data_IF_453841203215
#
_entry.id   IF_453841203215
#
_cell.length_a   1.000
_cell.length_b   1.000
_cell.length_c   1.000
_cell.angle_alpha   90.00
_cell.angle_beta   90.00
_cell.angle_gamma   90.00
#
_symmetry.space_group_name_H-M   'P 1'
#
loop_
_entity.id
_entity.type
_entity.pdbx_description
1 polymer ?
#
# COMPACT_ATOMS: atom_id res chain seq x y z
N UNK A 1 5.20 -5.01 25.68
CA UNK A 1 5.77 -4.41 24.76
C UNK A 1 5.93 -5.50 23.82
N UNK A 2 5.51 -5.26 22.36
CA UNK A 2 6.04 -5.95 21.04
C UNK A 2 7.31 -6.57 21.25
N UNK A 3 7.72 -7.70 21.21
CA UNK A 3 9.18 -8.49 21.04
C UNK A 3 9.19 -9.04 19.12
N UNK A 4 8.45 -8.36 18.04
CA UNK A 4 8.69 -8.46 16.93
C UNK A 4 9.61 -9.14 16.66
N UNK A 5 10.66 -7.96 16.40
CA UNK A 5 11.90 -8.29 15.59
C UNK A 5 12.72 -8.91 16.49
N UNK A 6 12.77 -8.81 17.61
CA UNK A 6 13.50 -10.10 18.57
C UNK A 6 13.31 -11.45 18.44
N UNK A 7 11.78 -11.84 18.34
CA UNK A 7 11.11 -12.76 17.86
C UNK A 7 11.83 -13.92 16.71
N UNK A 8 11.79 -12.79 15.56
CA UNK A 8 12.34 -13.12 14.11
C UNK A 8 13.72 -13.22 14.10
N UNK A 9 14.78 -12.63 14.98
CA UNK A 9 16.38 -12.47 15.47
C UNK A 9 16.71 -13.86 15.90
N UNK A 10 16.07 -14.26 16.68
CA UNK A 10 16.44 -16.03 17.25
C UNK A 10 15.41 -16.91 16.80
N UNK A 11 15.55 -16.25 15.44
CA UNK A 11 14.76 -17.76 14.94
C UNK A 11 15.63 -17.85 13.79
N UNK A 12 17.11 -18.37 13.93
CA UNK A 12 18.25 -18.34 13.26
C UNK A 12 17.78 -19.53 12.33
N UNK A 13 16.62 -20.59 12.08
CA UNK A 13 16.32 -21.46 11.20
C UNK A 13 14.96 -21.63 10.35
N UNK A 14 14.82 -19.85 10.81
CA UNK A 14 13.20 -19.84 10.01
C UNK A 14 11.40 -20.92 10.37
N UNK A 15 12.07 -21.86 11.04
CA UNK A 15 10.98 -23.30 11.75
C UNK A 15 10.50 -23.25 12.43
N UNK A 16 10.68 -22.17 13.65
CA UNK A 16 10.61 -22.45 14.80
C UNK A 16 9.23 -21.49 15.22
N UNK A 17 9.75 -19.95 14.58
CA UNK A 17 8.22 -19.09 13.90
C UNK A 17 7.58 -19.36 13.49
N UNK A 18 5.95 -19.57 13.95
CA UNK A 18 5.01 -19.89 12.63
C UNK A 18 4.57 -18.44 12.49
N UNK A 19 4.29 -18.26 11.18
CA UNK A 19 4.09 -16.94 10.58
C UNK A 19 2.35 -16.57 10.75
N UNK A 20 1.92 -17.19 10.78
CA UNK A 20 0.52 -17.20 11.40
C UNK A 20 0.68 -16.24 12.48
N UNK A 21 0.84 -16.62 13.75
CA UNK A 21 1.33 -16.27 15.17
C UNK A 21 1.76 -14.59 15.13
N UNK A 22 2.91 -14.46 14.19
CA UNK A 22 3.94 -13.44 14.10
C UNK A 22 2.84 -12.41 13.54
N UNK A 23 1.75 -12.74 12.48
CA UNK A 23 1.20 -11.61 11.89
C UNK A 23 -0.33 -11.42 12.29
N UNK A 24 -0.82 -12.11 13.51
CA UNK A 24 -1.51 -12.07 14.34
C UNK A 24 -0.69 -11.09 15.55
N UNK A 25 0.49 -11.05 15.84
CA UNK A 25 0.92 -9.73 16.49
C UNK A 25 1.31 -8.49 16.27
N UNK A 26 1.24 -8.67 14.65
CA UNK A 26 1.72 -7.45 14.27
C UNK A 26 0.52 -6.84 13.89
N UNK A 27 -0.61 -7.27 13.74
CA UNK A 27 -1.83 -7.14 13.63
C UNK A 27 -2.32 -6.29 15.02
N UNK A 28 -2.30 -6.74 15.76
CA UNK A 28 -2.39 -6.62 17.11
C UNK A 28 -1.34 -5.23 17.95
N UNK A 29 -0.51 -5.25 17.35
CA UNK A 29 0.33 -4.27 17.48
C UNK A 29 0.03 -2.74 16.66
N UNK A 30 0.88 -1.77 17.85
CA UNK A 30 0.52 0.01 17.57
C UNK A 30 1.18 0.02 16.44
N UNK A 31 1.07 0.45 15.40
CA UNK A 31 2.54 1.00 14.68
C UNK A 31 3.88 2.11 15.14
N UNK A 32 3.35 2.63 15.98
CA UNK A 32 4.31 3.12 17.27
C UNK A 32 5.29 2.21 17.74
N UNK A 33 4.96 1.18 18.32
CA UNK A 33 5.47 0.35 19.24
C UNK A 33 6.27 -0.71 17.73
N UNK A 34 5.84 -0.78 16.46
CA UNK A 34 6.86 -1.92 16.20
C UNK A 34 8.01 -0.97 15.03
N UNK A 35 7.73 0.96 15.00
CA UNK A 35 8.64 1.40 14.66
C UNK A 35 9.64 1.63 15.96
N UNK A 36 9.17 2.31 17.31
CA UNK A 36 9.97 1.65 18.13
C UNK A 36 11.16 1.34 18.28
N UNK A 37 10.20 -0.44 18.32
CA UNK A 37 11.24 -1.61 18.27
C UNK A 37 12.19 -1.33 17.18
N UNK A 38 11.70 -1.33 15.69
CA UNK A 38 12.64 -1.19 14.50
C UNK A 38 13.85 -0.23 14.85
N UNK A 39 13.50 0.78 14.98
CA UNK A 39 14.43 2.32 15.69
C UNK A 39 15.72 1.83 16.70
N UNK A 40 15.60 0.32 17.51
CA UNK A 40 16.28 0.26 18.50
C UNK A 40 17.39 -0.79 17.94
N UNK A 41 17.36 -0.89 16.70
CA UNK A 41 18.03 -2.57 16.39
C UNK A 41 18.98 -1.51 15.74
N UNK A 42 20.14 -1.96 15.85
CA UNK A 42 21.56 -1.79 15.16
C UNK A 42 21.91 -2.47 13.84
N UNK A 43 22.50 -1.82 12.91
CA UNK A 43 22.57 -2.46 11.73
C UNK A 43 22.38 -3.68 11.31
N UNK A 44 23.77 -4.64 11.98
CA UNK A 44 23.82 -5.84 11.82
C UNK A 44 22.17 -6.68 12.10
N UNK A 45 21.53 -6.62 13.23
CA UNK A 45 19.99 -6.70 13.70
C UNK A 45 19.37 -6.34 12.24
N UNK A 46 19.43 -5.06 11.74
CA UNK A 46 18.54 -4.57 10.85
C UNK A 46 18.47 -5.88 9.64
N UNK A 47 20.06 -5.58 9.01
CA UNK A 47 20.46 -6.49 8.27
C UNK A 47 19.57 -8.04 7.97
N UNK A 48 20.03 -8.83 9.38
CA UNK A 48 19.45 -10.09 9.74
C UNK A 48 17.46 -9.94 9.77
N UNK A 49 17.21 -8.92 10.25
CA UNK A 49 16.02 -9.32 10.54
C UNK A 49 15.05 -8.66 8.83
N UNK A 50 15.74 -7.95 8.07
CA UNK A 50 15.78 -7.86 6.45
C UNK A 50 15.52 -8.86 5.86
N UNK A 51 16.33 -10.21 6.09
CA UNK A 51 16.88 -11.61 5.62
C UNK A 51 15.66 -12.45 6.13
N UNK A 52 15.71 -12.49 7.03
CA UNK A 52 14.57 -13.52 7.87
C UNK A 52 13.09 -13.08 7.41
N UNK A 53 13.31 -11.93 7.35
CA UNK A 53 11.53 -11.74 6.64
C UNK A 53 11.50 -11.98 5.06
N UNK A 54 12.62 -11.29 4.24
CA UNK A 54 12.39 -11.69 2.87
C UNK A 54 12.25 -13.28 2.78
N UNK A 55 12.82 -14.26 3.52
CA UNK A 55 12.87 -16.02 3.47
C UNK A 55 11.81 -16.33 3.64
N UNK A 56 11.10 -16.01 4.67
CA UNK A 56 9.30 -16.05 5.50
C UNK A 56 8.72 -15.26 3.87
N UNK A 57 8.35 -14.74 3.05
CA UNK A 57 7.38 -13.88 2.18
C UNK A 57 6.77 -15.24 1.00
N UNK A 58 7.64 -15.82 1.22
CA UNK A 58 7.31 -16.97 0.18
C UNK A 58 6.20 -17.88 0.49
N UNK A 59 4.88 -17.60 -0.30
CA UNK A 59 3.61 -18.26 0.16
C UNK A 59 2.66 -18.43 -1.03
N UNK A 60 1.59 -19.21 -1.49
CA UNK A 60 0.41 -18.92 -1.78
C UNK A 60 -0.69 -18.96 -1.30
N UNK A 61 -1.88 -17.79 -1.78
CA UNK A 61 -2.78 -18.74 -0.92
C UNK A 61 -3.18 -16.90 -0.49
N UNK A 62 -4.77 -16.49 0.21
CA UNK A 62 -4.94 -15.47 0.65
C UNK A 62 -4.61 -15.66 2.15
N UNK A 63 -4.56 -15.95 3.12
CA UNK A 63 -3.81 -16.11 4.54
C UNK A 63 -2.32 -15.97 4.17
N UNK A 64 -1.48 -16.34 3.69
CA UNK A 64 -0.52 -16.48 3.51
C UNK A 64 -0.32 -15.20 3.10
N UNK A 65 -1.01 -14.25 2.16
CA UNK A 65 -1.03 -13.08 1.40
C UNK A 65 -0.95 -11.88 2.38
N UNK A 66 -1.98 -12.47 3.40
CA UNK A 66 -1.71 -11.32 4.37
C UNK A 66 -1.31 -11.72 5.90
N UNK A 67 -0.22 -13.12 6.01
CA UNK A 67 0.68 -13.11 6.64
C UNK A 67 1.96 -12.20 6.01
N UNK A 68 2.50 -12.36 4.69
CA UNK A 68 3.50 -11.82 3.66
C UNK A 68 2.82 -10.13 4.01
N UNK A 69 1.92 -9.87 4.21
CA UNK A 69 2.00 -8.21 4.39
C UNK A 69 1.78 -7.80 5.57
N UNK A 70 1.62 -8.57 6.85
CA UNK A 70 2.38 -8.29 8.12
C UNK A 70 3.47 -8.44 8.12
N UNK A 71 4.59 -9.03 7.69
CA UNK A 71 5.84 -9.34 7.69
C UNK A 71 6.46 -8.00 6.98
N UNK A 72 5.83 -7.60 5.52
CA UNK A 72 6.55 -6.14 4.46
C UNK A 72 6.03 -5.10 5.45
N UNK A 73 5.08 -5.10 6.64
CA UNK A 73 4.70 -4.35 7.76
C UNK A 73 5.65 -4.22 8.34
N UNK A 74 6.69 -4.74 8.86
CA UNK A 74 7.84 -4.74 9.89
C UNK A 74 8.73 -4.55 9.07
N UNK A 75 8.80 -5.15 7.88
CA UNK A 75 10.02 -4.48 6.68
C UNK A 75 10.21 -3.13 6.44
N UNK A 76 8.62 -2.73 6.67
CA UNK A 76 8.16 -1.05 6.21
C UNK A 76 9.24 -0.08 7.30
N UNK A 77 9.20 -0.63 8.45
CA UNK A 77 9.59 0.49 9.49
C UNK A 77 10.75 0.12 9.51
N UNK A 78 11.81 -0.70 9.29
CA UNK A 78 13.51 -1.00 9.23
C UNK A 78 14.15 0.08 8.61
N UNK A 79 13.44 1.08 7.97
CA UNK A 79 14.29 1.63 6.99
C UNK A 79 14.49 3.08 7.81
N UNK A 80 16.15 3.45 7.27
CA UNK A 80 16.83 4.48 8.10
C UNK A 80 17.43 5.10 7.24
N UNK A 81 18.39 4.59 6.14
CA UNK A 81 18.88 5.50 4.97
C UNK A 81 18.82 5.21 3.37
N UNK A 82 18.11 4.49 3.18
CA UNK A 82 17.31 3.90 1.89
C UNK A 82 15.41 4.34 1.57
N UNK A 83 15.70 4.93 0.54
CA UNK A 83 14.22 5.30 -0.19
C UNK A 83 13.69 4.50 -0.04
N UNK A 84 12.07 4.39 0.47
CA UNK A 84 11.35 2.76 0.10
C UNK A 84 11.00 2.32 -1.05
N UNK A 85 11.47 2.99 -2.12
CA UNK A 85 11.63 2.64 -3.48
C UNK A 85 12.59 1.66 -3.71
N UNK A 86 14.21 1.93 -2.97
CA UNK A 86 15.05 1.44 -3.20
C UNK A 86 14.82 -0.40 -2.14
N UNK A 87 14.20 0.12 -0.82
CA UNK A 87 14.23 -1.19 -0.37
C UNK A 87 12.90 -2.18 -0.79
N UNK A 88 12.13 -1.81 -1.66
CA UNK A 88 11.22 -2.97 -2.20
C UNK A 88 12.13 -3.23 -3.58
N UNK A 89 12.78 -2.82 -3.94
CA UNK A 89 13.85 -3.24 -5.30
C UNK A 89 14.48 -4.49 -4.83
N UNK A 90 15.50 -4.24 -3.41
CA UNK A 90 16.40 -4.82 -2.68
C UNK A 90 15.15 -6.39 -2.37
N UNK A 91 13.89 -6.43 -1.55
CA UNK A 91 12.93 -7.24 -1.88
C UNK A 91 12.31 -7.84 -2.91
N UNK A 92 12.39 -7.34 -3.75
CA UNK A 92 11.99 -7.84 -5.32
C UNK A 92 13.21 -8.83 -5.59
N UNK A 93 14.58 -8.49 -5.95
CA UNK A 93 15.58 -9.29 -5.62
C UNK A 93 15.54 -10.55 -5.14
N UNK A 94 15.23 -10.39 -3.63
CA UNK A 94 15.25 -11.06 -3.08
C UNK A 94 14.63 -12.36 -3.10
N UNK A 95 13.39 -11.73 -2.94
CA UNK A 95 11.83 -12.93 -3.22
C UNK A 95 11.40 -13.33 -4.52
N UNK A 96 11.76 -12.37 -5.97
CA UNK A 96 11.29 -12.45 -6.69
C UNK A 96 9.80 -12.44 -6.66
N UNK A 97 9.24 -11.69 -5.84
CA UNK A 97 7.91 -11.14 -6.49
C UNK A 97 8.00 -9.64 -6.60
N UNK A 98 7.11 -9.44 -8.03
CA UNK A 98 7.38 -7.88 -8.25
C UNK A 98 7.14 -7.06 -7.38
N UNK A 99 7.24 -5.50 -7.24
CA UNK A 99 7.23 -4.42 -6.38
C UNK A 99 5.55 -4.21 -6.63
N UNK A 100 4.81 -4.20 -7.34
CA UNK A 100 3.81 -3.84 -7.14
C UNK A 100 2.94 -4.92 -6.72
N UNK A 101 3.50 -6.05 -6.21
CA UNK A 101 2.62 -7.16 -5.93
C UNK A 101 2.89 -7.24 -3.90
N UNK A 102 4.27 -6.58 -3.84
CA UNK A 102 4.33 -6.38 -2.76
C UNK A 102 3.63 -5.24 -1.91
N UNK A 103 3.64 -4.30 -2.75
CA UNK A 103 2.59 -2.94 -2.41
C UNK A 103 1.36 -3.51 -2.39
N UNK A 104 1.08 -4.10 -3.32
CA UNK A 104 -0.80 -4.46 -3.24
C UNK A 104 -0.95 -5.72 -1.78
N UNK A 105 0.20 -5.70 -1.54
CA UNK A 105 0.27 -7.19 -0.43
C UNK A 105 -0.07 -6.38 0.78
N UNK A 106 1.05 -5.17 0.79
CA UNK A 106 1.05 -4.34 2.14
C UNK A 106 -0.15 -3.53 1.90
N UNK A 107 -0.56 -3.00 0.76
CA UNK A 107 -2.15 -2.07 1.34
C UNK A 107 -3.11 -2.95 1.60
N UNK A 108 -3.02 -4.33 1.32
CA UNK A 108 -3.95 -5.72 1.52
C UNK A 108 -4.02 -5.82 2.83
N UNK A 109 -2.89 -6.12 3.90
CA UNK A 109 -2.87 -6.02 5.10
C UNK A 109 -3.11 -4.97 6.14
N UNK A 110 -2.42 -3.60 5.80
CA UNK A 110 -3.00 -2.63 6.45
C UNK A 110 -4.11 -2.48 6.46
N UNK A 111 -4.79 -2.63 5.30
CA UNK A 111 -6.76 -1.94 4.91
C UNK A 111 -7.35 -3.07 5.82
N UNK A 112 -6.92 -4.74 6.19
CA UNK A 112 -8.21 -6.15 6.47
C UNK A 112 -7.30 -6.70 7.23
N UNK A 113 -5.98 -6.96 7.21
CA UNK A 113 -5.23 -7.41 8.11
C UNK A 113 -5.98 -7.74 9.59
N UNK A 114 -5.80 -6.67 10.50
CA UNK A 114 -6.38 -6.62 11.63
C UNK A 114 -8.10 -7.37 11.91
N UNK A 115 -8.48 -7.47 10.61
CA UNK A 115 -9.64 -7.88 10.63
C UNK A 115 -10.01 -9.33 10.74
N UNK A 116 -9.74 -10.03 9.45
CA UNK A 116 -9.29 -11.26 8.78
C UNK A 116 -7.98 -11.87 8.96
N UNK A 117 -7.36 -11.66 9.70
CA UNK A 117 -6.40 -12.72 10.51
C UNK A 117 -7.18 -13.01 11.93
N UNK A 118 -8.51 -12.50 12.53
CA UNK A 118 -8.89 -13.07 13.83
C UNK A 118 -9.90 -13.81 13.21
N UNK A 119 -10.97 -12.82 11.71
CA UNK A 119 -12.18 -13.68 11.25
C UNK A 119 -11.34 -14.81 9.89
N UNK A 120 -11.11 -15.98 10.30
CA UNK A 120 -10.47 -16.89 9.68
C UNK A 120 -11.55 -17.44 8.51
N UNK A 121 -12.68 -17.34 9.06
CA UNK A 121 -14.16 -18.08 8.15
C UNK A 121 -14.37 -16.79 7.24
N UNK A 122 -14.00 -15.27 7.40
CA UNK A 122 -14.86 -14.28 6.20
C UNK A 122 -13.49 -14.12 5.22
N UNK A 123 -12.13 -14.92 5.92
CA UNK A 123 -10.70 -14.53 5.25
C UNK A 123 -10.79 -15.56 4.25
N UNK A 124 -11.32 -16.94 4.67
CA UNK A 124 -11.31 -18.09 3.71
C UNK A 124 -12.22 -17.82 2.53
N UNK A 125 -12.96 -17.14 2.34
CA UNK A 125 -14.34 -16.63 1.26
C UNK A 125 -13.78 -15.34 0.77
N UNK A 126 -12.24 -15.04 0.70
CA UNK A 126 -12.03 -13.81 0.27
C UNK A 126 -10.97 -14.82 -1.04
N UNK A 127 -10.84 -13.67 -1.96
CA UNK A 127 -9.76 -14.04 -2.59
C UNK A 127 -8.49 -13.18 -2.70
N UNK A 128 -7.72 -13.39 -2.64
CA UNK A 128 -6.19 -12.40 -2.49
C UNK A 128 -6.48 -11.57 -3.59
N UNK A 129 -6.74 -11.76 -4.84
CA UNK A 129 -6.39 -10.71 -5.72
C UNK A 129 -7.93 -9.63 -5.58
N UNK A 130 -9.26 -10.03 -5.03
CA UNK A 130 -9.99 -9.56 -4.80
C UNK A 130 -9.89 -8.15 -3.49
N UNK A 131 -8.80 -8.44 -2.72
CA UNK A 131 -9.01 -7.89 -1.43
C UNK A 131 -8.29 -6.99 -1.93
N UNK A 132 -6.35 -7.62 -2.43
CA UNK A 132 -5.78 -6.37 -3.32
C UNK A 132 -6.42 -4.90 -3.64
N UNK A 133 -7.57 -5.75 -4.66
CA UNK A 133 -7.86 -4.38 -5.43
C UNK A 133 -8.78 -3.58 -5.06
N UNK A 134 -9.64 -3.48 -3.18
CA UNK A 134 -10.29 -3.50 -2.67
C UNK A 134 -9.82 -2.45 -1.55
N UNK A 135 -8.39 -3.03 -1.36
CA UNK A 135 -7.27 -1.91 -0.56
C UNK A 135 -6.47 -0.70 -1.47
N UNK A 136 -7.34 -0.75 -2.41
CA UNK A 136 -6.63 0.44 -3.49
C UNK A 136 -6.71 1.56 -2.71
N UNK A 137 -5.72 2.51 -2.98
CA UNK A 137 -6.26 3.93 -2.02
C UNK A 137 -7.11 4.58 -2.85
N UNK A 138 -7.99 4.68 -3.90
CA UNK A 138 -8.87 5.33 -4.23
C UNK A 138 -10.25 4.54 -4.11
N UNK A 139 -9.98 3.49 -3.83
CA UNK A 139 -11.58 2.66 -3.02
C UNK A 139 -12.44 3.31 -1.54
N UNK A 140 -13.47 3.77 -2.46
CA UNK A 140 -14.47 3.94 -0.99
C UNK A 140 -14.63 3.01 -0.07
N UNK A 141 -14.27 3.63 1.29
CA UNK A 141 -14.46 2.73 2.73
C UNK A 141 -15.91 2.10 2.75
N UNK A 142 -17.14 2.33 1.87
CA UNK A 142 -18.28 1.94 1.71
C UNK A 142 -18.25 0.46 1.02
N UNK A 143 -17.82 0.61 0.01
CA UNK A 143 -17.15 -0.33 -0.89
C UNK A 143 -16.54 -1.71 -0.29
N UNK A 144 -15.55 -1.49 0.15
CA UNK A 144 -14.81 -2.43 1.68
C UNK A 144 -15.73 -2.72 2.59
N UNK A 145 -16.46 -2.03 3.09
CA UNK A 145 -17.35 -2.56 4.15
C UNK A 145 -18.09 -3.47 3.55
N UNK A 146 -18.91 -2.90 2.54
CA UNK A 146 -20.16 -3.95 1.92
C UNK A 146 -19.41 -5.00 1.22
N UNK A 147 -17.93 -5.24 0.50
CA UNK A 147 -17.51 -6.20 0.54
C UNK A 147 -17.04 -7.55 1.33
N UNK A 148 -17.18 -7.03 3.07
CA UNK A 148 -16.25 -7.69 4.23
C UNK A 148 -17.98 -8.50 4.34
N UNK A 149 -18.96 -7.49 4.78
CA UNK A 149 -20.20 -7.85 5.03
C UNK A 149 -20.83 -9.17 3.68
N UNK A 150 -20.60 -8.94 2.43
CA UNK A 150 -21.02 -9.92 1.59
C UNK A 150 -20.40 -10.99 2.17
N UNK A 151 -18.94 -11.23 2.26
CA UNK A 151 -17.74 -12.39 2.57
C UNK A 151 -18.72 -12.75 4.07
N UNK A 152 -19.20 -12.24 4.80
CA UNK A 152 -19.75 -12.78 6.53
C UNK A 152 -20.74 -13.27 6.19
N UNK A 153 -21.69 -12.89 5.31
CA UNK A 153 -22.86 -13.21 4.78
C UNK A 153 -22.66 -15.17 3.98
N UNK A 154 -21.32 -15.19 3.84
CA UNK A 154 -20.95 -16.58 3.60
C UNK A 154 -21.00 -16.79 1.70
N UNK A 155 -20.83 -15.76 1.27
CA UNK A 155 -20.50 -15.58 -0.27
C UNK A 155 -19.07 -15.78 -0.12
N UNK A 156 -18.74 -15.77 -1.51
CA UNK A 156 -17.60 -15.91 -2.44
C UNK A 156 -16.72 -14.55 -2.75
N UNK A 157 -15.70 -13.58 -2.03
CA UNK A 157 -15.13 -12.40 -2.59
C UNK A 157 -14.68 -12.78 -3.88
N UNK A 158 -15.19 -12.66 -5.27
CA UNK A 158 -13.86 -12.86 -6.11
C UNK A 158 -13.77 -11.97 -6.40
N UNK A 159 -12.84 -11.32 -7.64
CA UNK A 159 -12.37 -10.36 -8.70
C UNK A 159 -13.67 -9.98 -9.14
N UNK A 160 -14.30 -10.50 -9.36
CA UNK A 160 -15.77 -9.90 -10.08
C UNK A 160 -16.30 -8.87 -9.38
N UNK A 161 -16.71 -9.60 -8.22
CA UNK A 161 -17.81 -9.12 -7.06
C UNK A 161 -16.88 -7.94 -6.66
N UNK A 162 -15.27 -7.49 -6.08
CA UNK A 162 -14.95 -6.80 -5.84
C UNK A 162 -15.00 -5.52 -7.09
N UNK A 163 -14.91 -6.02 -7.90
CA UNK A 163 -14.90 -4.81 -9.25
C UNK A 163 -16.18 -4.29 -9.48
N UNK A 164 -17.39 -5.04 -9.28
CA UNK A 164 -18.82 -4.25 -8.91
C UNK A 164 -19.15 -3.40 -8.06
N UNK A 165 -18.42 -3.82 -6.55
CA UNK A 165 -18.54 -3.14 -5.46
C UNK A 165 -17.81 -1.90 -5.82
N UNK A 166 -16.54 -1.83 -6.34
CA UNK A 166 -15.88 -0.17 -6.51
C UNK A 166 -16.69 0.54 -7.71
N UNK A 167 -17.03 -0.11 -8.61
CA UNK A 167 -17.89 0.83 -9.79
C UNK A 167 -19.26 1.31 -8.76
N UNK A 168 -19.96 0.42 -8.35
CA UNK A 168 -21.01 0.71 -7.69
C UNK A 168 -21.47 1.86 -6.85
N UNK A 169 -20.04 1.95 -6.07
CA UNK A 169 -20.13 3.12 -4.75
C UNK A 169 -19.72 4.39 -5.77
N UNK A 170 -17.82 4.04 -6.65
CA UNK A 170 -17.45 5.00 -7.09
C UNK A 170 -19.00 6.13 -8.29
N UNK A 171 -19.84 5.51 -8.78
CA UNK A 171 -20.97 5.72 -9.35
C UNK A 171 -21.84 6.56 -8.51
N UNK A 172 -22.25 6.46 -7.49
CA UNK A 172 -22.68 6.77 -6.15
C UNK A 172 -21.96 8.25 -5.89
N UNK A 173 -20.93 8.11 -5.82
CA UNK A 173 -20.18 9.80 -5.65
C UNK A 173 -20.49 10.82 -6.77
N UNK A 174 -20.55 10.18 -7.88
CA UNK A 174 -20.32 10.81 -9.60
C UNK A 174 -21.68 11.59 -9.44
N UNK A 175 -22.75 11.17 -8.94
CA UNK A 175 -24.15 11.56 -8.61
C UNK A 175 -24.81 10.82 -10.09
N UNK A 176 -24.25 9.65 -10.72
CA UNK A 176 -24.77 9.04 -11.66
C UNK A 176 -25.40 7.80 -11.25
N UNK A 177 -26.22 8.14 -10.68
CA UNK A 177 -27.65 6.89 -10.24
C UNK A 177 -28.28 7.05 -11.62
N UNK A 178 -28.25 5.92 -12.15
CA UNK A 178 -29.17 6.19 -13.61
C UNK A 178 -30.52 5.42 -13.59
N UNK A 179 -31.25 6.60 -13.12
CA UNK A 179 -32.98 6.31 -13.80
C UNK A 179 -32.73 6.06 -15.55
N UNK A 180 -33.74 5.74 -16.18
CA UNK A 180 -33.38 4.90 -17.24
C UNK A 180 -33.99 6.21 -18.22
N UNK A 181 -33.14 6.15 -19.63
CA UNK A 181 -33.38 6.59 -21.00
C UNK A 181 -34.07 8.08 -21.25
N UNK A 182 -33.81 9.03 -21.23
CA UNK A 182 -34.15 9.51 -23.02
C UNK A 182 -33.18 10.84 -23.52
N UNK A 183 -32.62 10.59 -24.71
CA UNK A 183 -31.84 11.61 -25.57
C UNK A 183 -32.70 12.48 -26.36
N UNK A 184 -32.28 13.57 -26.96
CA UNK A 184 -30.96 14.21 -26.47
C UNK A 184 -31.42 16.15 -26.42
N UNK A 185 -30.54 16.77 -26.13
CA UNK A 185 -29.89 18.04 -26.99
C UNK A 185 -28.77 19.27 -26.09
N UNK A 186 -27.99 20.07 -26.22
CA UNK A 186 -27.25 20.47 -25.55
C UNK A 186 -27.59 22.12 -25.43
N UNK A 187 -26.57 22.15 -24.61
CA UNK A 187 -26.24 23.66 -24.20
C UNK A 187 -25.83 24.55 -23.04
N UNK A 188 -24.75 24.49 -22.99
CA UNK A 188 -24.39 26.05 -23.01
C UNK A 188 -23.61 26.05 -21.14
N UNK A 189 -22.20 26.30 -21.14
CA UNK A 189 -21.90 26.56 -19.83
C UNK A 189 -22.03 28.26 -19.61
N UNK A 190 -22.02 28.71 -18.16
CA UNK A 190 -21.61 30.25 -17.63
C UNK A 190 -20.33 29.91 -17.12
N UNK A 191 -19.64 30.71 -16.90
CA UNK A 191 -18.55 30.66 -16.76
C UNK A 191 -18.32 31.71 -15.29
N UNK A 192 -17.82 32.44 -14.27
CA UNK A 192 -17.32 33.27 -13.50
C UNK A 192 -17.74 32.43 -11.86
N UNK A 193 -17.15 32.90 -10.72
CA UNK A 193 -16.32 34.39 -10.73
C UNK A 193 -15.70 33.60 -9.33
N UNK A 194 -14.70 34.54 -9.19
CA UNK A 194 -13.16 34.07 -8.27
C UNK A 194 -13.69 34.15 -6.99
N UNK A 195 -12.53 33.55 -6.30
CA UNK A 195 -11.87 33.03 -4.94
C UNK A 195 -10.70 33.96 -5.00
N UNK A 196 -10.44 35.32 -4.57
CA UNK A 196 -8.78 35.54 -4.02
C UNK A 196 -8.42 34.83 -2.89
N UNK A 197 -6.84 34.02 -3.65
CA UNK A 197 -6.28 33.70 -2.02
C UNK A 197 -4.80 34.61 -2.47
N UNK A 198 -4.40 35.82 -1.66
CA UNK A 198 -3.58 36.51 -1.57
C UNK A 198 -1.76 36.34 -1.60
N UNK A 199 -1.08 36.43 -2.21
CA UNK A 199 0.38 36.19 -2.11
C UNK A 199 1.19 34.77 -1.94
N UNK A 200 2.45 33.91 -2.31
CA UNK A 200 3.47 34.82 -1.98
C UNK A 200 4.28 33.24 -3.28
N UNK A 201 5.76 33.98 -3.30
CA UNK A 201 6.43 33.31 -4.42
C UNK A 201 7.21 31.75 -4.78
N UNK A 202 7.15 30.80 -5.55
CA UNK A 202 7.73 30.05 -5.67
C UNK A 202 8.68 29.90 -7.24
N UNK A 203 9.69 30.06 -7.17
CA UNK A 203 10.51 29.74 -8.39
C UNK A 203 10.68 27.80 -8.71
N UNK A 204 10.74 27.35 -9.36
CA UNK A 204 10.71 25.76 -10.30
C UNK A 204 8.93 25.13 -9.93
N UNK A 205 8.86 25.01 -10.79
CA UNK A 205 7.56 24.18 -11.25
C UNK A 205 8.20 23.23 -11.33
N UNK A 206 8.24 21.45 -11.07
CA UNK A 206 8.83 20.69 -11.47
C UNK A 206 8.01 20.03 -12.52
N UNK A 207 8.06 19.84 -13.81
CA UNK A 207 7.23 19.33 -14.86
C UNK A 207 7.42 17.27 -14.93
N UNK A 208 7.18 17.17 -14.23
CA UNK A 208 7.07 15.11 -14.51
C UNK A 208 6.13 14.77 -15.61
N UNK A 209 6.44 14.34 -16.95
CA UNK A 209 6.17 14.08 -18.18
C UNK A 209 5.98 12.45 -17.83
N UNK A 210 5.25 11.67 -17.47
CA UNK A 210 5.09 9.97 -17.56
C UNK A 210 4.71 9.85 -18.58
N UNK A 211 5.79 9.41 -19.59
CA UNK A 211 5.18 8.81 -20.96
C UNK A 211 5.64 6.83 -21.16
N UNK A 212 4.91 6.23 -21.86
CA UNK A 212 4.33 4.75 -21.88
C UNK A 212 5.54 4.40 -23.08
N UNK A 213 6.20 3.29 -22.41
CA UNK A 213 7.04 2.85 -23.20
C UNK A 213 6.07 1.93 -24.24
N UNK A 214 5.14 1.38 -23.97
CA UNK A 214 4.53 0.42 -24.38
C UNK A 214 2.96 0.46 -24.33
N UNK A 215 2.19 0.32 -25.24
CA UNK A 215 0.70 0.69 -25.30
C UNK A 215 -0.22 -0.16 -25.03
N UNK A 216 0.78 -1.26 -24.54
CA UNK A 216 0.09 -2.94 -24.28
C UNK A 216 -0.08 -3.32 -23.14
N UNK A 217 0.52 -2.69 -21.95
CA UNK A 217 0.81 -2.89 -20.68
C UNK A 217 -0.05 -2.11 -19.58
N UNK A 218 -1.14 -2.49 -19.57
CA UNK A 218 -2.15 -1.83 -18.41
C UNK A 218 -1.27 -1.32 -16.98
N UNK A 219 -1.05 -0.36 -17.38
CA UNK A 219 0.10 1.04 -16.41
C UNK A 219 -1.29 0.91 -15.21
N UNK A 220 -0.50 0.69 -14.01
CA UNK A 220 -1.43 0.98 -12.51
C UNK A 220 -1.00 2.22 -12.25
N UNK A 221 -2.05 3.22 -12.05
CA UNK A 221 -2.02 4.18 -11.93
C UNK A 221 -1.56 4.34 -10.68
N UNK A 222 -1.86 3.13 -9.36
CA UNK A 222 -1.52 3.62 -8.33
C UNK A 222 0.39 3.46 -8.23
N UNK A 223 1.30 2.39 -9.29
CA UNK A 223 2.25 2.81 -9.72
C UNK A 223 3.05 4.01 -10.24
N UNK A 224 2.33 4.59 -11.31
CA UNK A 224 2.45 5.97 -11.03
C UNK A 224 2.31 7.13 -10.46
N UNK A 225 1.66 6.93 -9.01
CA UNK A 225 1.36 7.79 -8.27
C UNK A 225 2.85 7.94 -7.19
N UNK A 226 2.75 6.31 -6.61
CA UNK A 226 3.58 6.27 -5.98
C UNK A 226 5.42 6.76 -7.03
N UNK A 227 5.64 6.25 -8.32
CA UNK A 227 7.05 7.17 -8.42
C UNK A 227 6.83 8.70 -8.40
N UNK A 228 5.75 9.33 -8.59
CA UNK A 228 5.98 10.47 -8.11
C UNK A 228 6.05 11.23 -6.94
N UNK A 229 5.51 10.32 -5.92
CA UNK A 229 5.69 10.98 -4.39
C UNK A 229 7.40 10.32 -4.05
N UNK A 230 7.79 9.34 -4.88
CA UNK A 230 9.03 9.03 -4.52
C UNK A 230 10.13 10.07 -5.19
N UNK A 231 9.85 10.49 -6.54
CA UNK A 231 10.33 11.76 -7.59
C UNK A 231 10.41 13.14 -6.23
N UNK A 232 9.26 13.28 -5.82
CA UNK A 232 9.04 14.29 -4.93
C UNK A 232 10.21 14.38 -3.87
N UNK A 233 10.43 13.42 -3.14
CA UNK A 233 10.83 13.65 -1.94
C UNK A 233 12.73 13.27 -2.25
N UNK A 234 12.61 12.31 -3.13
CA UNK A 234 13.97 13.08 -3.93
C UNK A 234 14.65 14.55 -4.37
N UNK A 235 13.84 14.75 -5.01
CA UNK A 235 13.62 16.63 -5.16
C UNK A 235 14.10 17.25 -3.46
N UNK A 236 12.77 16.82 -2.95
CA UNK A 236 12.92 17.81 -1.44
C UNK A 236 14.33 17.36 -0.92
N UNK A 237 15.21 16.14 -0.83
CA UNK A 237 16.57 15.90 -0.68
C UNK A 237 17.55 16.93 -0.77
N UNK A 238 17.57 16.62 -2.28
CA UNK A 238 18.33 17.77 -2.81
C UNK A 238 17.79 19.23 -2.91
N UNK A 239 17.10 19.55 -2.63
CA UNK A 239 16.59 20.87 -2.41
C UNK A 239 16.96 21.30 -1.22
N UNK A 240 17.04 20.61 0.16
CA UNK A 240 17.28 20.63 1.50
C UNK A 240 18.79 21.12 1.30
N UNK A 241 19.62 19.67 0.76
CA UNK A 241 21.43 20.09 0.36
C UNK A 241 21.83 20.82 -0.36
N UNK A 242 20.99 21.09 -1.27
CA UNK A 242 21.50 22.35 -2.31
C UNK A 242 21.32 23.77 -1.31
N UNK A 243 20.31 24.13 -0.24
CA UNK A 243 19.95 25.40 0.34
C UNK A 243 20.77 24.74 2.19
N UNK A 244 21.42 23.57 2.15
CA UNK A 244 22.77 23.48 3.42
C UNK A 244 24.04 23.78 2.96
N UNK A 245 24.19 23.52 1.85
CA UNK A 245 25.54 23.73 1.50
C UNK A 245 25.93 25.06 1.44
N UNK A 246 27.52 25.21 2.33
CA UNK A 246 28.25 26.89 2.43
C UNK A 246 27.92 27.02 1.29
N UNK A 247 27.57 28.44 1.13
CA UNK A 247 27.97 29.32 0.05
C UNK A 247 29.27 29.88 0.57
N UNK A 248 30.61 29.09 -0.35
CA UNK A 248 31.75 29.53 -0.30
C UNK A 248 31.48 30.68 -1.57
N UNK A 249 32.57 31.55 -0.43
CA UNK A 249 32.65 33.31 -0.71
C UNK A 249 33.83 32.78 -1.68
#
# INVERSE_FOLDING_TARGET
MSELYQTLLRDTDGTSVDNGDLALRIADANEFEIHREASSLDEDQRGRAMTAIADRTRGGGTFNALETGALLTMFDHLTTDKTRAELFADMEDETGISRTQLFRTLAMFRTFGRELLHDRVTAARCTCEALKLLAGKDVEEAARSEALEFARAGNFLTIKVAKNLIRKHARRQSGQDGGTAEKPTPSVSPKSADAAVLWQHSESQLHVLVRRQSQSVVVDDETIVMALEAALAAYKRVTVEQQTAPRVA
#
